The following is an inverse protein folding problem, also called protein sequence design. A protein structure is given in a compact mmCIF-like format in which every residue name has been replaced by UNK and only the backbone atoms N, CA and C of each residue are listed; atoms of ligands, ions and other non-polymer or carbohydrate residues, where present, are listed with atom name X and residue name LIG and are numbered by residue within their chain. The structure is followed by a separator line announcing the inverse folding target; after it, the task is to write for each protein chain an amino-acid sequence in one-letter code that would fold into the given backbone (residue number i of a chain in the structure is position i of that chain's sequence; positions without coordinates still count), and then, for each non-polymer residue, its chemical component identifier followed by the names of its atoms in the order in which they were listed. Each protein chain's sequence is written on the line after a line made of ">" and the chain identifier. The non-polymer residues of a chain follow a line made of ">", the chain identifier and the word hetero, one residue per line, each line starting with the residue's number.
data_IF_567877384474
#
_entry.id   IF_567877384474
#
_cell.length_a   1.000
_cell.length_b   1.000
_cell.length_c   1.000
_cell.angle_alpha   90.00
_cell.angle_beta   90.00
_cell.angle_gamma   90.00
#
_symmetry.space_group_name_H-M   'P 1'
#
loop_
_entity.id
_entity.type
_entity.pdbx_description
1 polymer ?
#
# COMPACT_ATOMS: atom_id res chain seq x y z
N UNK A 1 2.78 4.44 4.53
CA UNK A 1 1.56 4.00 5.21
C UNK A 1 1.90 2.81 5.91
N UNK A 2 1.74 1.92 5.54
CA UNK A 2 2.26 0.69 6.64
C UNK A 2 2.43 0.77 7.61
N UNK A 3 3.71 1.66 7.90
CA UNK A 3 4.13 1.98 9.13
C UNK A 3 4.09 3.30 9.73
N UNK A 4 3.03 3.91 9.36
CA UNK A 4 2.36 5.26 9.65
C UNK A 4 1.51 4.99 10.69
N UNK A 5 0.87 3.76 11.31
CA UNK A 5 0.03 3.41 12.75
C UNK A 5 1.21 2.78 13.56
N UNK A 6 2.24 3.04 13.10
CA UNK A 6 3.03 2.00 14.63
C UNK A 6 3.73 3.70 15.32
N UNK A 7 3.74 4.79 14.36
CA UNK A 7 3.85 6.37 15.02
C UNK A 7 2.56 6.68 15.40
N UNK A 8 1.59 6.56 14.65
CA UNK A 8 0.29 7.31 14.78
C UNK A 8 -0.03 6.51 16.59
N UNK A 9 0.35 5.13 16.43
CA UNK A 9 -0.50 4.34 17.95
C UNK A 9 0.12 5.23 19.17
N UNK A 10 1.33 5.63 19.30
CA UNK A 10 1.75 6.41 20.46
C UNK A 10 0.62 7.82 20.62
N UNK A 11 0.15 8.28 19.58
CA UNK A 11 -0.74 9.49 19.79
C UNK A 11 -2.71 9.19 19.40
N UNK A 12 -2.44 7.73 19.02
CA UNK A 12 -4.19 6.92 19.25
C UNK A 12 -4.12 6.42 20.37
N UNK A 13 -3.47 5.51 21.07
CA UNK A 13 -3.57 5.14 22.65
C UNK A 13 -3.87 5.60 23.78
N UNK A 14 -3.73 7.32 24.02
CA UNK A 14 -3.66 7.92 24.77
C UNK A 14 -5.37 8.67 23.86
N UNK A 15 -5.31 8.88 23.24
CA UNK A 15 -6.53 9.95 22.98
C UNK A 15 -7.96 9.01 22.87
N UNK A 16 -7.54 7.81 22.40
CA UNK A 16 -9.00 6.60 22.14
C UNK A 16 -9.22 5.71 23.19
N UNK A 17 -8.16 5.78 24.37
CA UNK A 17 -8.59 4.87 25.55
C UNK A 17 -7.93 3.66 24.77
N UNK A 18 -7.20 3.47 24.28
CA UNK A 18 -6.76 2.46 23.87
C UNK A 18 -5.10 1.39 24.54
N UNK A 19 -5.68 -0.15 24.96
CA UNK A 19 -4.51 -0.57 25.81
C UNK A 19 -3.50 -0.87 24.78
N UNK A 20 -2.01 -0.91 25.06
CA UNK A 20 -1.25 -1.67 24.19
C UNK A 20 -1.24 -2.60 23.50
N UNK A 21 -2.34 -4.24 24.60
CA UNK A 21 -3.04 -5.19 24.12
C UNK A 21 -3.51 -4.85 22.66
N UNK A 22 -4.25 -4.72 22.91
CA UNK A 22 -5.39 -3.63 21.61
C UNK A 22 -4.95 -2.90 20.54
N UNK A 23 -4.27 -2.38 20.94
CA UNK A 23 -3.25 -1.89 19.34
C UNK A 23 -2.41 -2.46 18.90
N UNK A 24 -2.18 -3.89 19.63
CA UNK A 24 -1.13 -4.95 19.33
C UNK A 24 -1.99 -5.92 18.54
N UNK A 25 -3.57 -6.15 18.85
CA UNK A 25 -4.49 -6.67 17.80
C UNK A 25 -4.72 -6.01 16.51
N UNK A 26 -4.72 -4.54 16.72
CA UNK A 26 -4.82 -3.85 15.50
C UNK A 26 -3.71 -3.85 14.50
N UNK A 27 -2.15 -4.11 14.96
CA UNK A 27 -1.21 -3.97 14.42
C UNK A 27 -1.35 -5.96 13.68
N UNK A 28 -1.74 -6.72 14.54
CA UNK A 28 -1.52 -8.32 13.94
C UNK A 28 -2.89 -8.23 13.05
N UNK A 29 -3.96 -7.73 12.97
CA UNK A 29 -5.31 -7.60 12.11
C UNK A 29 -4.42 -7.33 10.58
N UNK A 30 -3.80 -6.49 10.15
CA UNK A 30 -2.89 -6.10 9.11
C UNK A 30 -2.18 -7.53 8.56
N UNK A 31 -1.68 -8.19 9.55
CA UNK A 31 -0.36 -9.49 8.96
C UNK A 31 -1.65 -10.62 8.63
N UNK A 32 -2.87 -10.63 9.58
CA UNK A 32 -3.70 -11.80 8.58
C UNK A 32 -4.56 -10.90 7.75
N UNK A 33 -4.73 -10.14 7.48
CA UNK A 33 -5.36 -10.15 6.07
C UNK A 33 -3.99 -10.21 4.55
N UNK A 34 -3.26 -9.64 5.36
CA UNK A 34 -2.00 -9.83 4.48
C UNK A 34 -1.74 -11.16 3.98
N UNK A 35 -1.39 -12.16 4.86
CA UNK A 35 -1.35 -13.50 4.89
C UNK A 35 -2.23 -14.41 4.35
N UNK A 36 -3.01 -14.20 4.56
CA UNK A 36 -4.49 -14.76 3.83
C UNK A 36 -4.96 -14.18 2.57
N UNK A 37 -4.29 -13.08 2.01
CA UNK A 37 -4.86 -13.24 0.84
C UNK A 37 -3.67 -12.60 0.05
N UNK A 38 -2.59 -13.42 0.53
CA UNK A 38 -1.19 -12.93 -0.67
C UNK A 38 -1.21 -14.24 -1.53
N UNK A 39 -1.86 -15.38 -0.99
CA UNK A 39 -2.02 -16.35 -2.25
C UNK A 39 -3.27 -15.91 -3.43
N UNK A 40 -4.58 -15.53 -3.14
CA UNK A 40 -5.59 -15.48 -3.78
C UNK A 40 -5.39 -14.22 -4.36
N UNK A 41 -4.90 -13.09 -3.60
CA UNK A 41 -4.41 -11.99 -4.47
C UNK A 41 -3.40 -11.53 -5.77
N UNK A 42 -2.76 -12.65 -5.54
CA UNK A 42 -1.57 -12.99 -6.46
C UNK A 42 -2.03 -13.91 -7.73
N UNK A 43 -3.09 -14.80 -7.72
CA UNK A 43 -3.86 -15.38 -8.58
C UNK A 43 -4.60 -14.45 -9.22
N UNK A 44 -5.30 -13.49 -8.74
CA UNK A 44 -6.24 -12.02 -9.18
C UNK A 44 -5.40 -11.62 -10.00
N UNK A 45 -3.91 -11.02 -9.02
CA UNK A 45 -3.29 -9.96 -9.84
C UNK A 45 -2.77 -10.38 -11.62
N UNK A 46 -2.91 -11.94 -11.79
CA UNK A 46 -2.35 -12.58 -12.85
C UNK A 46 -3.61 -12.85 -13.52
N UNK A 47 -4.68 -12.93 -12.85
CA UNK A 47 -5.75 -13.07 -13.76
C UNK A 47 -6.49 -11.65 -14.51
N UNK A 48 -6.15 -10.89 -13.44
CA UNK A 48 -6.78 -9.42 -14.23
C UNK A 48 -5.50 -8.24 -14.69
N UNK A 49 -4.47 -9.06 -14.83
CA UNK A 49 -3.21 -8.32 -15.48
C UNK A 49 -2.92 -7.38 -14.38
N UNK A 50 -1.46 -7.15 -14.66
CA UNK A 50 -0.90 -6.14 -13.15
C UNK A 50 -1.21 -4.91 -13.39
N UNK A 51 -1.81 -4.14 -14.53
CA UNK A 51 -2.61 -3.14 -14.64
C UNK A 51 -3.48 -2.34 -13.39
N UNK A 52 -4.65 -3.88 -13.93
CA UNK A 52 -5.89 -3.39 -13.16
C UNK A 52 -5.96 -4.01 -11.66
N UNK A 53 -5.22 -4.30 -11.27
CA UNK A 53 -4.81 -5.19 -10.42
C UNK A 53 -4.41 -4.16 -9.28
N UNK A 54 -3.37 -3.52 -10.04
CA UNK A 54 -2.29 -2.23 -9.02
C UNK A 54 -3.08 -1.15 -8.82
N UNK A 55 -4.14 -0.63 -9.46
CA UNK A 55 -5.17 0.11 -9.90
C UNK A 55 -6.06 0.00 -8.75
N UNK A 56 -6.44 -1.48 -8.33
CA UNK A 56 -7.25 -1.71 -7.64
C UNK A 56 -6.85 -1.28 -6.23
N UNK A 57 -5.86 -2.25 -5.91
CA UNK A 57 -4.73 -2.05 -4.83
C UNK A 57 -4.88 -0.41 -4.64
N UNK A 58 -4.08 0.33 -5.01
CA UNK A 58 -3.74 1.63 -5.36
C UNK A 58 -5.43 2.43 -4.50
N UNK A 59 -6.57 2.13 -5.30
CA UNK A 59 -8.13 2.72 -5.31
C UNK A 59 -8.15 2.16 -3.36
N UNK A 60 -8.40 0.60 -2.90
CA UNK A 60 -8.67 0.49 -2.21
C UNK A 60 -7.77 1.10 -0.60
N UNK A 61 -6.15 1.35 -0.68
CA UNK A 61 -5.62 1.72 0.29
C UNK A 61 -5.66 2.92 0.35
N UNK A 62 -6.17 4.07 -0.62
CA UNK A 62 -7.01 5.61 -0.69
C UNK A 62 -7.98 5.32 0.11
N UNK A 63 -8.83 4.78 0.04
CA UNK A 63 -10.26 4.62 0.76
C UNK A 63 -9.82 4.09 2.11
N UNK A 64 -9.35 3.07 2.40
CA UNK A 64 -8.45 2.59 3.86
C UNK A 64 -7.78 3.14 4.64
N UNK A 65 -7.16 4.47 4.04
CA UNK A 65 -6.10 5.33 4.31
C UNK A 65 -7.25 6.60 4.83
N UNK A 66 -8.02 6.84 4.31
CA UNK A 66 -9.09 8.03 4.89
C UNK A 66 -9.86 7.25 5.65
N UNK A 67 -10.26 6.12 5.82
CA UNK A 67 -11.26 5.57 7.04
C UNK A 67 -10.38 5.23 8.16
N UNK A 68 -9.46 5.05 8.53
CA UNK A 68 -8.46 5.18 9.18
C UNK A 68 -8.32 6.38 10.39
N UNK A 69 -8.07 7.47 9.32
CA UNK A 69 -8.30 8.79 10.40
C UNK A 69 -9.76 9.27 10.76
N UNK A 70 -10.78 8.73 9.40
CA UNK A 70 -12.29 9.10 9.79
C UNK A 70 -12.66 8.37 10.86
N UNK A 71 -13.26 6.88 10.95
CA UNK A 71 -13.89 5.97 11.45
C UNK A 71 -13.70 6.58 12.86
N UNK A 72 -12.66 6.44 13.41
CA UNK A 72 -12.35 6.19 15.11
C UNK A 72 -12.45 7.88 15.48
N UNK A 73 -13.59 7.68 16.39
CA UNK A 73 -14.07 9.12 17.66
C UNK A 73 -14.95 10.31 16.62
N UNK A 74 -15.13 9.91 15.27
CA UNK A 74 -16.50 10.36 14.78
C UNK A 74 -17.56 9.40 14.70
N UNK A 75 -17.24 8.39 13.96
CA UNK A 75 -18.49 7.10 13.76
C UNK A 75 -18.46 6.48 14.73
N UNK A 76 -17.77 5.75 15.21
CA UNK A 76 -17.55 4.89 16.73
C UNK A 76 -16.83 5.72 17.84
N UNK A 77 -17.68 6.11 18.92
CA UNK A 77 -17.34 6.97 20.18
C UNK A 77 -17.30 5.81 20.93
N UNK A 78 -17.45 4.45 21.04
CA UNK A 78 -17.69 3.47 22.12
C UNK A 78 -15.96 3.07 21.79
N UNK A 79 -15.91 2.82 23.03
CA UNK A 79 -14.17 1.99 23.09
C UNK A 79 -14.42 1.10 22.34
N UNK A 80 -15.14 -0.30 22.58
CA UNK A 80 -15.77 -1.46 21.83
C UNK A 80 -15.72 -0.90 20.05
N UNK A 81 -16.40 -0.03 19.39
CA UNK A 81 -16.41 0.30 18.20
C UNK A 81 -15.78 0.85 17.73
N UNK A 82 -14.68 1.64 18.45
CA UNK A 82 -13.46 2.12 18.01
C UNK A 82 -12.41 1.26 17.48
N UNK A 83 -12.25 0.16 18.51
CA UNK A 83 -11.10 -1.12 18.43
C UNK A 83 -11.65 -1.89 17.02
N UNK A 84 -12.65 -1.99 16.99
CA UNK A 84 -13.57 -2.92 16.19
C UNK A 84 -13.71 -2.42 14.33
N UNK A 85 -13.58 -1.15 14.59
CA UNK A 85 -13.87 -0.53 13.21
C UNK A 85 -11.85 -0.02 13.21
N UNK A 86 -11.06 0.29 13.94
CA UNK A 86 -9.86 -0.24 13.60
C UNK A 86 -9.40 -1.63 12.90
N UNK A 87 -9.44 -2.52 14.11
CA UNK A 87 -9.70 -4.38 13.35
C UNK A 87 -10.10 -4.00 11.93
N UNK A 88 -11.38 -4.00 11.53
CA UNK A 88 -11.55 -3.77 10.04
C UNK A 88 -10.77 -3.29 9.21
N UNK A 89 -10.65 -2.13 9.49
CA UNK A 89 -9.72 -1.24 8.85
C UNK A 89 -8.50 -1.83 8.41
N UNK A 90 -7.52 -1.83 9.33
CA UNK A 90 -6.70 -2.76 9.66
C UNK A 90 -6.30 -3.91 8.75
N UNK A 91 -7.46 -4.38 8.81
CA UNK A 91 -7.22 -6.39 7.95
C UNK A 91 -7.56 -6.00 7.00
N UNK A 92 -8.75 -4.85 6.35
CA UNK A 92 -8.51 -4.42 5.00
C UNK A 92 -7.53 -3.59 4.08
N UNK A 93 -6.80 -3.10 5.06
CA UNK A 93 -5.28 -2.65 4.19
C UNK A 93 -4.36 -3.72 3.97
N UNK A 94 -4.38 -4.78 4.95
CA UNK A 94 -3.58 -6.31 4.83
C UNK A 94 -3.81 -6.80 3.68
N UNK A 95 -5.37 -6.99 3.33
CA UNK A 95 -5.75 -7.76 2.24
C UNK A 95 -5.03 -7.21 0.68
N UNK A 96 -5.28 -5.43 0.82
CA UNK A 96 -5.13 -4.92 -0.27
C UNK A 96 -3.83 -4.77 -0.83
N UNK A 97 -2.79 -4.99 0.41
CA UNK A 97 -1.22 -5.45 0.43
C UNK A 97 -0.82 -6.12 -0.18
N UNK A 98 -1.33 -7.39 0.15
CA UNK A 98 -1.61 -8.79 0.11
C UNK A 98 -0.52 -9.52 -1.57
N UNK A 99 -1.58 -8.53 -2.99
CA UNK A 99 -0.97 -8.57 -4.46
C UNK A 99 -0.29 -8.20 -4.48
N UNK A 100 0.57 -7.03 -4.57
CA UNK A 100 1.38 -6.46 -3.89
C UNK A 100 2.98 -6.84 -4.51
N UNK A 101 3.42 -7.79 -4.28
CA UNK A 101 4.80 -8.51 -4.48
C UNK A 101 4.37 -9.66 -5.55
N UNK A 102 3.53 -10.07 -5.34
CA UNK A 102 3.23 -11.51 -6.35
C UNK A 102 3.01 -10.45 -8.13
N UNK A 103 2.65 -9.36 -7.81
CA UNK A 103 2.27 -9.08 -9.10
C UNK A 103 3.52 -7.91 -9.79
N UNK A 104 4.37 -7.50 -8.85
CA UNK A 104 5.78 -7.41 -8.47
C UNK A 104 6.58 -7.84 -8.91
N UNK A 105 6.70 -9.71 -8.90
CA UNK A 105 7.36 -10.38 -9.30
C UNK A 105 6.86 -11.15 -10.56
N UNK A 106 5.35 -11.02 -10.76
CA UNK A 106 5.27 -10.82 -12.38
C UNK A 106 5.19 -10.25 -13.51
N UNK A 107 5.50 -8.67 -13.09
CA UNK A 107 5.64 -7.98 -13.75
C UNK A 107 7.61 -7.83 -14.15
N UNK A 108 8.60 -8.17 -13.49
CA UNK A 108 10.03 -8.45 -13.08
C UNK A 108 10.09 -9.55 -14.37
N UNK A 109 9.13 -10.30 -13.87
CA UNK A 109 9.43 -11.91 -15.33
C UNK A 109 8.89 -11.67 -16.52
N UNK A 110 7.89 -10.69 -17.01
CA UNK A 110 7.60 -10.01 -17.88
C UNK A 110 8.46 -9.52 -18.62
N UNK A 111 8.97 -8.46 -17.63
CA UNK A 111 9.99 -7.40 -18.57
C UNK A 111 11.71 -7.79 -18.92
N UNK A 112 12.06 -8.09 -18.14
CA UNK A 112 13.30 -8.62 -17.55
C UNK A 112 13.60 -10.11 -17.99
N UNK A 113 14.53 -10.35 -19.14
CA UNK A 113 15.52 -12.09 -18.84
C UNK A 113 15.70 -12.64 -17.90
N UNK A 114 15.40 -13.77 -17.92
CA UNK A 114 15.87 -14.46 -17.13
C UNK A 114 17.72 -14.47 -16.86
N UNK A 115 17.77 -14.34 -15.57
CA UNK A 115 19.19 -14.03 -14.70
C UNK A 115 19.32 -12.41 -14.98
N UNK A 116 19.09 -11.90 -15.18
CA UNK A 116 18.37 -9.92 -14.85
C UNK A 116 17.77 -9.43 -13.67
N UNK A 117 17.09 -10.81 -13.20
CA UNK A 117 15.93 -10.33 -12.15
C UNK A 117 16.30 -9.60 -10.83
N UNK A 118 17.76 -9.87 -10.43
CA UNK A 118 18.59 -9.47 -9.15
C UNK A 118 18.38 -7.66 -9.60
N UNK A 119 18.49 -7.15 -10.54
CA UNK A 119 18.77 -5.79 -10.09
C UNK A 119 17.00 -5.31 -10.26
N UNK A 120 16.34 -5.34 -11.24
CA UNK A 120 14.76 -4.52 -10.91
C UNK A 120 14.49 -4.89 -9.37
N UNK A 121 14.77 -6.21 -8.30
CA UNK A 121 13.97 -6.58 -7.28
C UNK A 121 14.83 -5.56 -6.33
N UNK A 122 16.53 -5.45 -6.47
CA UNK A 122 17.39 -4.88 -5.46
C UNK A 122 17.02 -3.38 -5.44
N UNK A 123 16.57 -2.64 -6.84
CA UNK A 123 16.30 -1.32 -6.75
C UNK A 123 14.71 -1.36 -6.50
N UNK A 124 13.98 -2.06 -6.42
CA UNK A 124 12.88 -2.00 -5.84
C UNK A 124 12.65 -1.98 -4.47
N UNK A 125 13.42 -2.65 -3.61
CA UNK A 125 13.42 -3.32 -2.62
C UNK A 125 14.28 -1.73 -1.90
N UNK A 126 14.90 -1.42 -2.53
CA UNK A 126 16.11 -0.21 -2.18
C UNK A 126 14.83 0.92 -1.96
N UNK A 127 14.44 1.10 -3.14
CA UNK A 127 13.37 2.20 -3.04
C UNK A 127 12.25 1.96 -1.91
N UNK A 128 11.81 0.65 -1.62
CA UNK A 128 11.05 0.69 -0.40
C UNK A 128 11.36 1.16 0.97
N UNK A 129 13.15 0.86 1.11
CA UNK A 129 13.27 1.10 2.41
C UNK A 129 13.68 2.23 2.42
N UNK A 130 14.40 2.91 1.83
CA UNK A 130 14.78 4.29 1.48
C UNK A 130 13.59 5.24 1.71
N UNK A 131 12.99 4.60 0.67
CA UNK A 131 11.23 5.17 1.22
C UNK A 131 10.36 5.27 2.56
N UNK A 132 11.05 4.43 3.21
CA UNK A 132 10.60 4.03 5.16
C UNK A 132 11.42 5.06 5.47
N UNK A 133 12.40 5.19 5.59
CA UNK A 133 13.10 5.91 5.97
C UNK A 133 13.41 7.44 6.24
N UNK A 134 12.57 7.68 5.00
CA UNK A 134 12.43 9.37 4.90
C UNK A 134 11.17 9.61 5.59
N UNK A 135 10.22 8.78 5.37
CA UNK A 135 8.78 8.68 5.28
C UNK A 135 8.25 8.81 6.67
N UNK A 136 8.44 8.09 7.74
CA UNK A 136 8.55 8.01 9.28
C UNK A 136 8.93 9.25 9.82
N UNK A 137 10.21 9.61 9.62
CA UNK A 137 10.44 11.21 10.52
C UNK A 137 9.56 11.90 9.76
N UNK A 138 9.29 12.43 8.72
CA UNK A 138 8.43 13.20 8.43
C UNK A 138 6.73 13.75 8.91
N UNK A 139 6.42 11.72 9.02
CA UNK A 139 5.27 11.10 9.57
C UNK A 139 5.61 11.91 10.98
N UNK A 140 6.26 11.71 11.71
CA UNK A 140 6.68 12.16 12.95
C UNK A 140 6.17 13.05 13.30
N UNK A 141 7.48 14.14 12.60
CA UNK A 141 6.98 15.68 12.60
C UNK A 141 5.56 15.90 12.09
N UNK A 142 4.76 15.41 11.48
CA UNK A 142 3.13 16.17 11.14
C UNK A 142 2.42 15.82 12.27
N UNK A 143 2.44 13.89 12.72
CA UNK A 143 1.72 13.88 14.01
C UNK A 143 2.08 15.03 15.22
N UNK A 144 3.12 15.48 15.40
CA UNK A 144 3.16 16.09 16.47
C UNK A 144 2.86 17.60 16.48
N UNK A 145 2.66 18.35 14.92
CA UNK A 145 2.63 19.65 15.21
C UNK A 145 1.06 19.68 14.68
N UNK A 146 0.39 18.88 13.95
CA UNK A 146 -0.88 19.12 13.16
C UNK A 146 -2.05 17.50 13.71
N UNK A 147 -1.42 16.19 14.57
CA UNK A 147 -2.09 15.48 15.26
C UNK A 147 -2.18 14.47 13.82
N UNK A 148 -2.03 13.17 14.22
CA UNK A 148 -1.99 11.83 13.97
C UNK A 148 -3.13 11.50 12.50
N UNK A 149 -4.36 12.28 12.53
CA UNK A 149 -5.44 12.14 11.88
C UNK A 149 -5.07 12.94 10.70
N UNK A 150 -4.41 14.58 10.64
CA UNK A 150 -3.68 14.77 9.90
C UNK A 150 -3.26 14.37 8.45
N UNK A 151 -1.96 13.48 9.31
CA UNK A 151 -0.75 12.88 8.74
C UNK A 151 -1.24 11.26 8.01
N UNK A 152 -2.98 10.93 7.95
CA UNK A 152 -3.47 10.11 7.18
C UNK A 152 -4.15 10.65 6.22
N UNK A 153 -4.53 11.95 6.11
CA UNK A 153 -5.37 13.10 5.08
C UNK A 153 -4.54 13.53 4.28
N UNK A 154 -3.49 13.63 4.69
CA UNK A 154 -2.05 14.12 3.81
C UNK A 154 -1.63 13.31 2.70
N UNK A 155 -2.27 11.84 3.13
CA UNK A 155 -1.07 10.93 2.16
C UNK A 155 -2.49 10.50 1.02
N UNK A 156 -3.59 11.15 1.12
CA UNK A 156 -4.42 10.92 0.16
C UNK A 156 -4.56 11.43 -0.92
N UNK A 157 -4.23 13.10 -1.33
CA UNK A 157 -3.80 13.57 -2.37
C UNK A 157 -2.26 13.07 -3.16
N UNK A 158 -1.92 12.70 -2.25
CA UNK A 158 -0.22 12.09 -2.85
C UNK A 158 -0.58 10.48 -3.43
N UNK A 159 -1.46 9.83 -2.61
CA UNK A 159 -1.97 8.38 -3.29
C UNK A 159 -2.39 8.78 -4.47
N UNK A 160 -3.44 9.51 -4.40
CA UNK A 160 -4.73 10.11 -5.97
C UNK A 160 -3.00 10.32 -6.93
N UNK A 161 -2.50 11.11 -6.50
CA UNK A 161 -1.70 11.92 -7.95
C UNK A 161 -0.43 10.56 -8.34
N UNK A 162 0.23 9.66 -7.52
CA UNK A 162 0.80 8.58 -8.26
C UNK A 162 -0.27 7.20 -8.43
N UNK A 163 -1.49 7.61 -7.97
CA UNK A 163 -2.53 6.39 -8.70
C UNK A 163 -2.78 7.08 -10.45
N UNK A 164 -3.20 8.35 -10.06
CA UNK A 164 -2.84 8.81 -11.76
C UNK A 164 -1.75 8.87 -12.67
N UNK A 165 -0.84 9.18 -12.44
CA UNK A 165 0.83 8.72 -12.73
C UNK A 165 0.68 7.13 -13.20
N UNK A 166 0.35 6.41 -12.67
CA UNK A 166 0.20 5.11 -12.60
C UNK A 166 -0.54 4.55 -13.99
N UNK A 167 -1.82 5.20 -13.76
CA UNK A 167 -3.14 5.10 -15.69
C UNK A 167 -2.25 5.43 -16.28
N UNK A 168 -1.69 7.12 -16.41
CA UNK A 168 -0.91 7.70 -17.36
C UNK A 168 0.34 6.98 -17.98
N UNK A 169 1.18 6.34 -17.22
CA UNK A 169 2.14 5.74 -17.46
C UNK A 169 2.21 4.55 -18.42
N UNK A 170 1.22 3.68 -17.83
CA UNK A 170 0.98 2.14 -18.31
C UNK A 170 0.45 2.39 -19.43
N UNK A 171 -0.07 2.64 -20.21
CA UNK A 171 -0.46 2.77 -21.70
C UNK A 171 0.86 3.02 -21.95
N UNK A 172 1.95 4.00 -21.69
CA UNK A 172 3.16 4.28 -22.57
C UNK A 172 4.09 2.71 -22.61
N UNK A 173 3.69 2.03 -21.37
CA UNK A 173 5.04 1.07 -21.36
C UNK A 173 4.32 -0.30 -22.11
N UNK A 174 3.03 -0.35 -22.18
CA UNK A 174 2.10 -1.61 -23.21
C UNK A 174 2.86 -1.35 -24.94
N UNK A 175 2.84 0.07 -25.27
CA UNK A 175 2.91 0.61 -26.39
C UNK A 175 4.37 0.05 -26.60
N UNK A 176 5.24 0.53 -25.48
CA UNK A 176 6.69 0.01 -25.97
C UNK A 176 7.05 -1.09 -25.94
N UNK A 177 6.38 -2.00 -25.60
CA UNK A 177 6.52 -3.88 -25.62
C UNK A 177 6.20 -4.17 -26.85
N UNK A 178 4.78 -3.67 -27.26
CA UNK A 178 4.16 -3.97 -28.59
C UNK A 178 5.24 -3.54 -29.69
N UNK A 179 5.88 -2.21 -29.65
CA UNK A 179 6.55 -1.41 -30.96
C UNK A 179 8.08 -2.37 -31.09
N UNK A 180 8.71 -2.66 -29.87
CA UNK A 180 10.15 -3.19 -29.42
C UNK A 180 10.71 -4.25 -30.61
N UNK A 181 9.42 -5.82 -30.49
CA UNK A 181 10.13 -6.65 -31.37
C UNK A 181 9.98 -6.52 -32.88
N UNK A 182 8.79 -5.39 -33.00
CA UNK A 182 9.18 -4.80 -35.05
C UNK A 182 10.26 -4.53 -35.13
N UNK A 183 10.69 -3.52 -34.19
CA UNK A 183 12.20 -2.97 -34.88
C UNK A 183 13.27 -3.74 -34.82
N UNK A 184 13.02 -5.14 -34.35
CA UNK A 184 14.57 -5.90 -34.76
C UNK A 184 14.31 -6.95 -35.47
N UNK A 185 12.92 -7.00 -35.86
CA UNK A 185 12.87 -7.75 -37.29
C UNK A 185 13.32 -7.21 -38.82
N UNK A 186 12.76 -6.04 -38.85
CA UNK A 186 13.29 -5.07 -39.23
C UNK A 186 14.93 -4.87 -39.88
N UNK A 187 15.42 -5.22 -38.70
CA UNK A 187 16.99 -5.11 -39.09
C UNK A 187 18.07 -6.68 -39.62
N UNK A 188 17.75 -7.48 -39.65
CA UNK A 188 17.71 -8.79 -40.23
C UNK A 188 17.18 -8.89 -41.55
#
# INVERSE_FOLDING_TARGET
>A
MRQNIHVAGEFMMPELGISEIQMGWIYAAFIWGYALCQLPGGILGKRFGPRLALASVGLIWIVTTALTGWLPGHIFTTGSGIIASLLIVRFLVGVAHAPIYPIQAAVVERWFPVGHWALPNAVSSTGLTLGAAVAQPLVAVVMVYWGWRVSFYLFIPLGLALFMLHLLLLPLADLRIVLLPSLHQSTS
#
